data_IF_073500346640
#
_entry.id   IF_073500346640
#
_cell.length_a   1.000
_cell.length_b   1.000
_cell.length_c   1.000
_cell.angle_alpha   90.00
_cell.angle_beta   90.00
_cell.angle_gamma   90.00
#
_symmetry.space_group_name_H-M   'P 1'
#
loop_
_entity.id
_entity.type
_entity.pdbx_description
1 polymer ?
#
# COMPACT_ATOMS: atom_id res chain seq x y z
N UNK A 1 -17.31 -24.33 -31.10
CA UNK A 1 -16.07 -24.86 -30.16
C UNK A 1 -16.81 -24.06 -28.64
N UNK A 2 -16.48 -24.63 -27.75
CA UNK A 2 -17.06 -24.22 -26.43
C UNK A 2 -16.02 -23.18 -25.88
N UNK A 3 -16.83 -21.83 -25.34
CA UNK A 3 -16.25 -21.48 -24.44
C UNK A 3 -15.17 -21.47 -24.04
N UNK A 4 -14.17 -20.30 -23.18
CA UNK A 4 -12.95 -20.59 -22.41
C UNK A 4 -13.85 -20.68 -21.12
N UNK A 5 -14.74 -20.02 -20.76
CA UNK A 5 -15.89 -20.30 -19.62
C UNK A 5 -16.59 -21.59 -19.57
N UNK A 6 -17.06 -22.14 -20.27
CA UNK A 6 -17.52 -23.66 -20.54
C UNK A 6 -16.29 -24.40 -20.19
N UNK A 7 -14.74 -24.28 -20.76
CA UNK A 7 -14.31 -25.47 -20.70
C UNK A 7 -13.58 -25.13 -19.44
N UNK A 8 -14.02 -23.91 -18.41
CA UNK A 8 -13.39 -23.85 -16.85
C UNK A 8 -14.24 -24.31 -16.28
N UNK A 9 -15.84 -24.38 -16.38
CA UNK A 9 -16.57 -24.84 -15.82
C UNK A 9 -16.62 -26.49 -16.03
N UNK A 10 -16.18 -26.96 -17.12
CA UNK A 10 -16.37 -28.56 -17.09
C UNK A 10 -14.89 -29.08 -16.96
N UNK A 11 -13.89 -28.62 -16.81
CA UNK A 11 -12.80 -29.01 -16.82
C UNK A 11 -11.91 -28.92 -15.72
N UNK A 12 -12.20 -27.87 -15.12
CA UNK A 12 -11.41 -27.33 -13.68
C UNK A 12 -12.13 -27.54 -12.25
N UNK A 13 -11.72 -28.10 -11.57
CA UNK A 13 -12.25 -27.99 -9.87
C UNK A 13 -11.96 -26.77 -9.03
N UNK A 14 -13.23 -26.47 -8.52
CA UNK A 14 -12.88 -24.96 -8.48
C UNK A 14 -12.95 -24.80 -7.19
N UNK A 15 -12.25 -24.15 -6.13
CA UNK A 15 -11.57 -24.59 -4.79
C UNK A 15 -13.00 -23.21 -3.69
N UNK A 16 -13.93 -22.47 -4.19
CA UNK A 16 -14.66 -21.76 -4.32
C UNK A 16 -15.98 -22.02 -4.77
N UNK A 17 -17.09 -21.69 -4.04
CA UNK A 17 -18.61 -21.53 -4.67
C UNK A 17 -18.85 -20.16 -4.96
N UNK A 18 -19.07 -19.83 -5.95
CA UNK A 18 -19.30 -18.55 -6.68
C UNK A 18 -18.28 -17.78 -7.52
N UNK A 19 -18.34 -18.25 -8.90
CA UNK A 19 -17.57 -17.36 -9.78
C UNK A 19 -17.83 -16.21 -10.25
N UNK A 20 -17.20 -14.86 -10.36
CA UNK A 20 -17.54 -13.81 -11.21
C UNK A 20 -17.27 -14.13 -12.53
N UNK A 21 -16.54 -15.57 -12.66
CA UNK A 21 -15.99 -15.45 -14.14
C UNK A 21 -15.64 -14.45 -15.08
N UNK A 22 -14.67 -13.79 -14.54
CA UNK A 22 -14.03 -12.75 -15.40
C UNK A 22 -12.84 -13.76 -16.23
N UNK A 23 -12.83 -13.39 -17.33
CA UNK A 23 -11.64 -14.20 -18.35
C UNK A 23 -10.34 -12.93 -18.37
N UNK A 24 -9.51 -12.49 -17.70
CA UNK A 24 -8.73 -11.98 -17.93
C UNK A 24 -7.77 -12.12 -19.05
N UNK A 25 -7.65 -11.09 -19.76
CA UNK A 25 -6.55 -11.23 -20.77
C UNK A 25 -4.92 -10.70 -20.24
N UNK A 26 -4.81 -9.50 -19.53
CA UNK A 26 -3.81 -8.79 -19.10
C UNK A 26 -3.69 -8.14 -17.54
N UNK A 27 -2.28 -7.93 -17.12
CA UNK A 27 -2.55 -7.53 -15.67
C UNK A 27 -1.39 -6.26 -15.66
N UNK A 28 -1.79 -5.56 -15.35
CA UNK A 28 -0.58 -4.28 -15.08
C UNK A 28 -0.70 -3.18 -13.88
N UNK A 29 0.35 -3.24 -13.24
CA UNK A 29 -0.20 -2.49 -12.02
C UNK A 29 -1.19 -3.04 -10.92
N UNK A 30 -1.98 -2.19 -10.84
CA UNK A 30 -3.09 -2.41 -9.75
C UNK A 30 -4.66 -3.06 -10.76
N UNK A 31 -4.38 -3.28 -12.16
CA UNK A 31 -5.56 -3.22 -12.62
C UNK A 31 -5.51 -4.69 -13.02
N UNK A 32 -6.61 -5.32 -13.45
CA UNK A 32 -6.62 -6.12 -14.42
C UNK A 32 -7.56 -5.70 -15.21
N UNK A 33 -7.31 -6.63 -16.81
CA UNK A 33 -8.10 -6.32 -17.95
C UNK A 33 -8.65 -7.70 -18.40
N UNK A 34 -9.68 -7.33 -18.72
CA UNK A 34 -10.59 -8.99 -19.64
C UNK A 34 -10.68 -8.80 -21.13
N UNK A 35 -10.87 -9.46 -21.40
CA UNK A 35 -10.95 -9.67 -22.93
C UNK A 35 -11.11 -8.54 -23.89
N UNK A 36 -12.45 -7.46 -23.44
CA UNK A 36 -12.47 -6.83 -24.16
C UNK A 36 -11.83 -5.46 -24.04
N UNK A 37 -10.73 -5.60 -22.81
CA UNK A 37 -9.87 -4.07 -22.49
C UNK A 37 -10.47 -3.81 -21.21
N UNK A 38 -11.63 -4.08 -20.85
CA UNK A 38 -12.01 -3.22 -19.59
C UNK A 38 -11.04 -3.52 -18.62
N UNK A 39 -11.19 -2.80 -17.71
CA UNK A 39 -10.43 -2.19 -16.72
C UNK A 39 -10.71 -2.53 -15.18
N UNK A 40 -10.11 -3.27 -14.56
CA UNK A 40 -10.69 -3.57 -13.31
C UNK A 40 -9.58 -3.40 -12.12
N UNK A 41 -9.93 -2.46 -11.00
CA UNK A 41 -8.99 -2.48 -10.15
C UNK A 41 -8.84 -3.09 -9.26
N UNK A 42 -7.94 -4.04 -8.87
CA UNK A 42 -7.56 -4.99 -8.10
C UNK A 42 -7.60 -5.02 -6.94
N UNK A 43 -8.24 -4.88 -6.01
CA UNK A 43 -8.37 -4.46 -4.53
C UNK A 43 -8.20 -6.16 -3.82
N UNK A 44 -8.29 -7.40 -4.25
CA UNK A 44 -7.65 -8.33 -3.81
C UNK A 44 -6.21 -8.69 -3.68
N UNK A 45 -5.81 -8.58 -4.84
CA UNK A 45 -4.22 -9.11 -5.24
C UNK A 45 -3.76 -10.15 -4.96
N UNK A 46 -4.75 -10.91 -5.50
CA UNK A 46 -4.89 -12.43 -5.26
C UNK A 46 -4.55 -13.43 -4.23
N UNK A 47 -5.22 -12.61 -3.28
CA UNK A 47 -5.45 -12.88 -1.83
C UNK A 47 -4.38 -12.24 -1.19
N UNK A 48 -4.03 -11.32 -1.30
CA UNK A 48 -2.64 -10.64 -0.45
C UNK A 48 -1.26 -11.09 -1.00
N UNK A 49 -1.06 -11.65 -2.20
CA UNK A 49 0.07 -11.93 -2.83
C UNK A 49 0.93 -10.94 -3.37
N UNK A 50 0.03 -10.63 -4.51
CA UNK A 50 0.49 -9.41 -5.29
C UNK A 50 1.16 -8.24 -5.14
N UNK A 51 1.94 -7.96 -4.01
CA UNK A 51 2.01 -6.65 -2.90
C UNK A 51 3.25 -5.47 -3.97
N UNK A 52 3.93 -6.17 -5.11
CA UNK A 52 4.32 -5.22 -6.01
C UNK A 52 3.34 -4.89 -7.06
N UNK A 53 2.18 -5.43 -6.93
CA UNK A 53 1.50 -5.11 -8.55
C UNK A 53 1.46 -5.97 -9.69
N UNK A 54 0.82 -6.15 -10.83
CA UNK A 54 0.95 -7.04 -11.82
C UNK A 54 2.12 -6.45 -12.96
N UNK A 55 2.64 -7.57 -13.15
CA UNK A 55 3.94 -7.55 -14.09
C UNK A 55 5.25 -6.16 -13.78
N UNK A 56 5.44 -6.38 -12.26
CA UNK A 56 6.22 -4.96 -12.15
C UNK A 56 7.73 -5.57 -12.80
N UNK A 57 8.35 -3.98 -13.36
CA UNK A 57 9.50 -4.63 -14.66
C UNK A 57 10.43 -4.97 -14.57
N UNK A 58 10.87 -4.69 -12.97
CA UNK A 58 12.35 -5.31 -12.22
C UNK A 58 12.35 -7.16 -11.77
N UNK A 59 10.78 -7.61 -11.74
CA UNK A 59 10.43 -9.02 -11.19
C UNK A 59 10.58 -9.60 -12.69
N UNK A 60 10.15 -9.05 -13.30
CA UNK A 60 9.98 -9.84 -14.83
C UNK A 60 10.94 -10.00 -15.76
N UNK A 61 12.09 -8.66 -15.60
CA UNK A 61 14.07 -9.12 -16.21
C UNK A 61 14.57 -10.14 -15.38
N UNK A 62 14.48 -9.93 -13.76
CA UNK A 62 15.26 -10.87 -13.35
C UNK A 62 14.70 -12.34 -13.38
N UNK A 63 13.23 -12.43 -13.33
CA UNK A 63 12.39 -14.04 -13.83
C UNK A 63 13.58 -14.31 -15.43
N UNK A 64 13.46 -13.64 -16.35
CA UNK A 64 13.96 -13.87 -17.90
C UNK A 64 15.64 -14.02 -17.87
N UNK A 65 16.26 -13.22 -16.76
CA UNK A 65 17.82 -13.31 -17.21
C UNK A 65 17.64 -14.75 -16.11
N UNK A 66 17.07 -15.01 -15.37
CA UNK A 66 17.76 -16.25 -14.32
C UNK A 66 16.86 -17.41 -15.58
N UNK A 67 15.83 -17.77 -16.30
CA UNK A 67 15.88 -18.31 -16.96
C UNK A 67 16.63 -18.60 -18.30
N UNK A 68 17.29 -17.66 -19.02
CA UNK A 68 18.61 -17.44 -19.71
C UNK A 68 19.59 -18.39 -18.78
N UNK A 69 19.92 -19.02 -18.09
CA UNK A 69 20.62 -19.19 -17.31
C UNK A 69 20.04 -21.10 -16.78
N UNK A 70 18.93 -21.39 -16.34
CA UNK A 70 18.22 -22.53 -16.13
C UNK A 70 17.21 -22.20 -15.21
N UNK A 71 16.05 -22.79 -15.55
CA UNK A 71 14.97 -23.15 -14.69
C UNK A 71 15.00 -23.84 -13.44
N UNK A 72 15.51 -25.25 -13.20
CA UNK A 72 15.23 -25.58 -12.17
C UNK A 72 16.63 -26.89 -12.42
N UNK A 73 17.59 -27.26 -11.64
CA UNK A 73 18.35 -28.16 -11.07
C UNK A 73 17.95 -28.75 -9.88
N UNK A 74 19.36 -29.94 -9.63
CA UNK A 74 19.35 -30.74 -8.53
C UNK A 74 19.65 -29.91 -6.97
N UNK A 75 18.21 -30.32 -6.51
CA UNK A 75 17.78 -28.94 -5.20
C UNK A 75 18.23 -29.20 -3.71
N UNK A 76 18.67 -30.92 -3.88
CA UNK A 76 19.07 -31.55 -2.46
C UNK A 76 20.47 -31.38 -2.17
N UNK A 77 20.64 -29.85 -1.82
CA UNK A 77 21.84 -29.19 -1.60
C UNK A 77 22.88 -29.46 -2.10
N UNK A 78 22.97 -30.44 -3.30
CA UNK A 78 24.31 -30.75 -3.76
C UNK A 78 24.80 -29.88 -4.58
N UNK A 79 24.04 -28.64 -5.23
CA UNK A 79 24.31 -27.60 -6.04
C UNK A 79 23.93 -26.31 -5.10
N UNK A 80 25.26 -25.13 -5.38
CA UNK A 80 25.05 -24.01 -5.04
C UNK A 80 24.25 -23.36 -5.69
N UNK A 81 22.89 -22.87 -5.62
CA UNK A 81 22.39 -21.50 -6.86
C UNK A 81 22.48 -20.16 -5.81
N UNK A 82 22.87 -19.69 -6.78
CA UNK A 82 23.19 -17.86 -6.51
C UNK A 82 21.65 -17.31 -6.15
N UNK A 83 20.83 -17.39 -6.49
CA UNK A 83 19.68 -16.29 -6.10
C UNK A 83 19.24 -17.15 -5.08
N UNK A 84 19.03 -18.18 -4.83
CA UNK A 84 18.56 -18.84 -3.53
C UNK A 84 19.30 -18.20 -2.23
N UNK A 85 21.09 -18.19 -2.65
CA UNK A 85 22.11 -17.84 -1.45
C UNK A 85 21.87 -16.54 -1.46
N UNK A 86 21.70 -15.75 -2.64
CA UNK A 86 21.17 -13.89 -2.37
C UNK A 86 19.96 -13.56 -1.29
N UNK A 87 19.37 -14.96 -1.52
CA UNK A 87 18.11 -14.66 -0.62
C UNK A 87 18.16 -14.75 0.83
N UNK A 88 18.77 -16.02 0.99
CA UNK A 88 19.12 -16.46 2.19
C UNK A 88 19.96 -15.38 3.11
N UNK A 89 20.82 -14.94 2.41
CA UNK A 89 21.56 -13.65 2.51
C UNK A 89 20.79 -12.81 3.24
N UNK A 90 19.79 -12.19 2.48
CA UNK A 90 19.20 -10.73 2.43
C UNK A 90 18.21 -11.15 3.77
N UNK A 91 17.72 -13.04 3.86
CA UNK A 91 16.59 -12.58 4.85
C UNK A 91 17.53 -13.00 5.99
N UNK A 92 18.79 -13.34 6.12
CA UNK A 92 19.48 -13.64 7.61
C UNK A 92 20.30 -12.21 8.00
N UNK A 93 20.17 -11.14 7.32
CA UNK A 93 20.72 -10.00 7.24
C UNK A 93 19.62 -9.31 7.79
N UNK A 94 18.25 -9.22 7.42
CA UNK A 94 16.79 -8.63 8.49
C UNK A 94 16.48 -9.33 9.21
N UNK A 95 16.51 -10.57 9.69
CA UNK A 95 15.84 -11.36 10.46
C UNK A 95 17.19 -11.80 12.14
N UNK A 96 16.35 -11.50 13.13
CA UNK A 96 17.69 -12.03 14.30
C UNK A 96 18.75 -12.95 13.76
N UNK A 97 19.88 -13.07 14.61
CA UNK A 97 21.17 -13.82 14.29
C UNK A 97 20.14 -15.30 15.04
N UNK A 98 19.41 -15.40 15.53
CA UNK A 98 18.65 -16.98 16.16
C UNK A 98 17.67 -17.08 14.65
N UNK A 99 17.77 -16.19 13.99
CA UNK A 99 16.79 -16.98 12.97
C UNK A 99 18.04 -16.96 11.46
N UNK A 100 18.51 -17.24 11.29
CA UNK A 100 19.57 -17.81 10.40
C UNK A 100 19.86 -18.70 9.20
N UNK A 101 19.08 -19.58 9.73
CA UNK A 101 18.83 -20.76 8.61
C UNK A 101 17.46 -20.73 7.64
N UNK A 102 17.70 -20.88 6.56
CA UNK A 102 16.53 -20.33 5.71
C UNK A 102 16.25 -22.24 4.93
N UNK A 103 14.88 -22.80 4.87
CA UNK A 103 14.63 -23.56 4.21
C UNK A 103 13.60 -23.22 3.07
N UNK A 104 13.90 -23.36 1.82
CA UNK A 104 13.07 -22.61 0.98
C UNK A 104 11.82 -23.57 0.02
N UNK A 105 10.34 -23.38 0.02
CA UNK A 105 9.41 -24.46 -0.43
C UNK A 105 8.91 -23.46 -1.29
N UNK A 106 7.50 -24.03 -1.72
CA UNK A 106 7.07 -23.31 -3.03
C UNK A 106 5.57 -22.34 -2.49
N UNK A 107 5.12 -22.58 -1.34
CA UNK A 107 4.04 -22.22 -0.42
C UNK A 107 4.12 -22.17 1.12
N UNK A 108 3.14 -21.26 1.07
CA UNK A 108 2.86 -21.42 3.10
C UNK A 108 2.31 -22.47 3.80
N UNK A 109 1.49 -23.34 2.98
CA UNK A 109 1.09 -24.88 3.49
C UNK A 109 2.76 -25.68 3.69
N UNK A 110 3.38 -25.40 2.18
CA UNK A 110 4.24 -26.16 2.79
C UNK A 110 5.82 -25.99 3.95
N UNK A 111 5.65 -24.27 4.47
CA UNK A 111 6.48 -23.35 4.91
C UNK A 111 6.10 -24.22 6.38
N UNK A 112 4.51 -24.41 6.72
CA UNK A 112 3.77 -24.89 8.26
C UNK A 112 4.27 -26.13 8.05
N UNK A 113 3.90 -27.19 6.81
CA UNK A 113 4.39 -28.74 7.26
C UNK A 113 5.93 -28.61 7.65
N UNK A 114 6.79 -28.17 6.82
CA UNK A 114 8.28 -27.99 6.91
C UNK A 114 8.71 -27.69 9.01
N UNK A 115 7.62 -26.58 9.59
CA UNK A 115 8.14 -25.86 10.55
C UNK A 115 7.01 -26.87 11.62
N UNK A 116 6.14 -27.63 11.46
CA UNK A 116 5.84 -28.66 12.17
C UNK A 116 6.78 -29.68 12.67
N UNK A 117 7.52 -30.36 11.21
CA UNK A 117 8.30 -31.59 11.23
C UNK A 117 9.85 -30.89 12.00
N UNK A 118 10.48 -29.62 11.83
CA UNK A 118 10.97 -29.31 12.53
C UNK A 118 11.35 -29.11 14.15
N UNK A 119 10.26 -28.78 14.16
CA UNK A 119 9.53 -28.84 15.83
C UNK A 119 9.52 -29.68 16.42
N UNK A 120 9.20 -30.81 15.97
CA UNK A 120 8.53 -32.43 16.09
C UNK A 120 9.98 -33.00 16.52
N UNK A 121 11.07 -32.89 15.32
CA UNK A 121 12.37 -33.02 15.30
C UNK A 121 13.36 -32.66 16.34
N UNK A 122 13.39 -31.69 16.58
CA UNK A 122 13.87 -30.93 17.65
C UNK A 122 14.00 -31.59 19.16
N UNK A 123 12.50 -31.29 19.53
CA UNK A 123 12.03 -31.18 20.81
C UNK A 123 11.58 -32.89 21.22
N UNK A 124 11.51 -33.74 20.38
CA UNK A 124 11.48 -35.11 20.63
C UNK A 124 10.01 -35.00 20.39
N UNK A 125 9.06 -34.60 21.01
CA UNK A 125 7.69 -33.66 21.20
C UNK A 125 6.69 -33.81 20.09
N UNK A 126 4.83 -34.36 20.41
CA UNK A 126 4.04 -34.61 19.45
C UNK A 126 3.40 -33.42 19.73
N UNK A 127 3.03 -32.82 20.49
CA UNK A 127 1.75 -32.25 20.49
C UNK A 127 1.68 -30.89 20.28
N UNK A 128 1.06 -30.42 19.50
CA UNK A 128 1.24 -29.03 18.63
C UNK A 128 -0.19 -28.46 18.97
N UNK A 129 -0.15 -26.99 19.40
CA UNK A 129 -1.16 -25.92 19.51
C UNK A 129 -0.84 -25.27 18.31
N UNK A 130 -2.36 -24.42 18.25
CA UNK A 130 -2.61 -23.44 17.34
C UNK A 130 -3.75 -22.97 18.20
N UNK A 131 -4.13 -21.71 17.13
CA UNK A 131 -5.51 -20.51 17.57
C UNK A 131 -6.76 -21.63 16.85
N UNK A 132 -7.77 -21.42 17.63
CA UNK A 132 -9.49 -21.02 16.88
C UNK A 132 -9.27 -20.06 16.07
N UNK A 133 -9.77 -20.38 14.70
CA UNK A 133 -10.26 -19.49 13.64
C UNK A 133 -8.86 -19.27 12.87
N UNK A 134 -7.87 -19.78 13.31
CA UNK A 134 -6.32 -19.47 12.67
C UNK A 134 -6.30 -20.48 11.45
N UNK A 135 -5.87 -19.45 9.87
CA UNK A 135 -5.46 -19.82 8.84
C UNK A 135 -3.98 -20.24 8.50
N UNK A 136 -3.75 -21.84 8.67
CA UNK A 136 -2.40 -22.65 8.20
C UNK A 136 -2.22 -22.81 6.36
N UNK A 137 -3.39 -23.09 5.48
CA UNK A 137 -3.16 -23.59 4.51
C UNK A 137 -3.53 -25.07 4.46
N UNK A 138 -3.43 -26.18 3.07
CA UNK A 138 -4.79 -27.12 3.43
C UNK A 138 -3.86 -28.19 2.56
N UNK A 139 -2.53 -28.69 3.41
CA UNK A 139 -1.86 -29.74 3.16
C UNK A 139 -2.59 -30.14 4.52
N UNK A 140 -2.24 -32.09 4.57
CA UNK A 140 -3.07 -32.45 5.70
C UNK A 140 -2.67 -31.75 7.24
N UNK A 141 -0.90 -31.84 7.60
CA UNK A 141 -0.82 -31.50 8.46
C UNK A 141 -0.75 -30.22 8.83
N UNK A 142 -1.09 -29.16 8.18
CA UNK A 142 -1.39 -27.64 7.99
C UNK A 142 -2.69 -27.37 8.40
N UNK A 143 -3.48 -28.18 7.47
CA UNK A 143 -5.04 -28.56 8.01
C UNK A 143 -5.33 -29.27 9.30
N UNK A 144 -4.72 -30.16 9.59
CA UNK A 144 -4.61 -30.81 10.86
C UNK A 144 -4.91 -29.14 12.16
N UNK A 145 -3.62 -28.46 12.03
CA UNK A 145 -4.13 -27.50 13.14
C UNK A 145 -4.40 -25.94 12.48
N UNK A 146 -5.33 -25.52 11.64
CA UNK A 146 -6.17 -25.07 10.90
C UNK A 146 -7.56 -25.00 12.49
N UNK A 147 -8.33 -23.63 12.59
CA UNK A 147 -9.22 -22.91 13.72
C UNK A 147 -10.23 -22.82 13.54
N UNK A 148 -10.59 -23.50 12.21
CA UNK A 148 -11.99 -23.33 11.37
C UNK A 148 -12.51 -24.51 11.03
N UNK A 149 -13.66 -25.21 11.48
CA UNK A 149 -14.44 -26.60 10.96
C UNK A 149 -14.77 -26.55 9.76
N UNK A 150 -15.10 -25.15 9.18
CA UNK A 150 -15.27 -25.60 7.49
C UNK A 150 -14.74 -26.36 6.43
N UNK A 151 -13.17 -25.64 7.11
CA UNK A 151 -12.38 -26.22 6.17
C UNK A 151 -11.63 -27.65 5.98
N UNK A 152 -11.64 -28.12 7.97
CA UNK A 152 -11.44 -29.24 7.80
C UNK A 152 -11.97 -30.57 8.08
N UNK A 153 -13.60 -30.47 8.08
CA UNK A 153 -14.51 -31.57 8.79
C UNK A 153 -14.23 -32.63 7.77
N UNK A 154 -14.56 -32.46 6.41
CA UNK A 154 -14.60 -33.06 5.33
C UNK A 154 -13.20 -34.68 5.51
N UNK A 155 -12.26 -33.82 5.90
CA UNK A 155 -10.63 -34.60 5.57
C UNK A 155 -10.22 -35.39 7.07
N UNK A 156 -11.19 -36.00 8.23
CA UNK A 156 -10.84 -36.52 8.96
C UNK A 156 -10.65 -38.45 8.65
N UNK A 157 -9.84 -38.58 9.68
CA UNK A 157 -8.73 -38.09 10.21
C UNK A 157 -7.76 -37.20 9.85
N UNK A 158 -7.51 -36.63 10.76
CA UNK A 158 -6.48 -35.62 10.46
C UNK A 158 -4.80 -35.54 11.50
N UNK A 159 -3.99 -35.06 11.41
CA UNK A 159 -2.93 -35.32 12.38
C UNK A 159 -3.05 -35.01 13.96
N UNK A 160 -3.03 -36.21 14.99
CA UNK A 160 -3.30 -36.67 16.19
C UNK A 160 -2.42 -35.29 16.59
N UNK A 161 -3.21 -35.37 18.47
CA UNK A 161 -2.47 -34.17 18.96
C UNK A 161 -2.10 -33.33 18.74
N UNK A 162 -3.01 -32.45 18.15
CA UNK A 162 -3.31 -31.26 17.57
C UNK A 162 -4.40 -30.69 18.78
N UNK A 163 -4.30 -29.20 19.41
CA UNK A 163 -4.60 -28.40 20.06
C UNK A 163 -5.17 -27.17 19.73
N UNK A 164 -6.22 -26.51 19.79
CA UNK A 164 -6.89 -25.05 19.90
C UNK A 164 -6.78 -25.03 21.14
N UNK A 165 -6.55 -23.36 21.02
CA UNK A 165 -6.56 -22.80 22.15
C UNK A 165 -7.36 -21.20 21.71
N UNK A 166 -7.74 -20.35 22.40
CA UNK A 166 -8.45 -19.21 22.11
C UNK A 166 -7.76 -18.51 21.76
N UNK A 167 -7.62 -17.53 20.60
CA UNK A 167 -6.81 -16.04 20.32
C UNK A 167 -6.95 -14.94 21.63
N UNK A 168 -5.75 -14.68 22.27
CA UNK A 168 -5.89 -13.90 23.19
C UNK A 168 -6.38 -14.37 24.35
N UNK A 169 -6.66 -15.32 24.37
CA UNK A 169 -7.16 -16.49 26.32
C UNK A 169 -6.12 -16.37 26.92
N UNK A 170 -5.73 -15.33 27.98
CA UNK A 170 -4.92 -15.68 29.15
C UNK A 170 -4.91 -17.45 29.71
N UNK A 171 -6.25 -17.48 29.75
CA UNK A 171 -6.20 -18.84 30.66
C UNK A 171 -5.84 -20.24 30.13
N UNK A 172 -5.74 -20.27 28.79
CA UNK A 172 -5.34 -21.41 27.56
C UNK A 172 -4.20 -21.48 27.69
N UNK A 173 -3.28 -20.10 27.90
CA UNK A 173 -1.72 -20.36 28.17
C UNK A 173 -1.31 -21.54 28.93
N UNK A 174 -1.90 -22.17 29.58
CA UNK A 174 -2.15 -23.44 30.65
C UNK A 174 -1.92 -24.34 29.97
N UNK A 175 -2.47 -24.79 28.56
CA UNK A 175 -2.06 -26.13 27.75
C UNK A 175 -0.85 -26.00 27.27
N UNK A 176 -0.28 -24.76 26.98
CA UNK A 176 0.94 -25.00 26.90
C UNK A 176 2.20 -25.45 27.67
N UNK A 177 2.21 -26.77 27.62
CA UNK A 177 2.40 -27.48 28.69
C UNK A 177 4.36 -28.19 28.29
N UNK A 178 4.75 -29.01 28.49
CA UNK A 178 5.84 -29.72 28.76
C UNK A 178 6.28 -30.90 27.43
N UNK A 179 4.99 -30.94 27.06
CA UNK A 179 4.41 -32.15 25.71
C UNK A 179 4.49 -31.30 24.97
N UNK A 180 4.25 -30.32 24.49
CA UNK A 180 4.09 -29.03 23.42
C UNK A 180 5.58 -28.94 22.47
N UNK A 181 5.53 -29.82 20.87
CA UNK A 181 6.57 -29.33 20.46
C UNK A 181 6.40 -27.45 19.90
N UNK A 182 5.83 -27.13 19.75
CA UNK A 182 5.40 -26.08 18.94
C UNK A 182 3.81 -25.64 19.33
N UNK A 183 3.57 -23.71 19.24
CA UNK A 183 2.51 -22.80 19.10
C UNK A 183 2.78 -22.54 17.90
N UNK A 184 1.86 -22.17 16.88
CA UNK A 184 1.85 -21.55 15.92
C UNK A 184 0.51 -20.47 16.34
N UNK A 185 1.11 -19.64 15.64
CA UNK A 185 0.28 -18.58 15.73
C UNK A 185 0.25 -17.42 14.46
N UNK A 186 -0.97 -16.87 14.15
CA UNK A 186 -0.72 -15.28 13.00
C UNK A 186 -1.26 -14.22 14.22
N UNK A 187 -0.21 -13.35 13.80
CA UNK A 187 -0.41 -11.94 14.46
C UNK A 187 -1.43 -11.47 14.00
N UNK A 188 -2.30 -11.49 13.33
CA UNK A 188 -3.79 -11.39 12.68
C UNK A 188 -4.31 -12.03 11.78
N UNK A 189 -5.21 -12.74 12.38
CA UNK A 189 -6.02 -13.78 12.04
C UNK A 189 -6.76 -13.31 10.75
N UNK A 190 -6.07 -13.77 9.29
CA UNK A 190 -6.43 -12.77 8.16
C UNK A 190 -7.17 -13.50 7.87
N UNK A 191 -7.62 -14.47 7.48
CA UNK A 191 -8.91 -15.10 7.18
C UNK A 191 -9.99 -15.11 7.37
N UNK A 192 -10.44 -14.98 8.96
CA UNK A 192 -11.25 -14.72 9.92
C UNK A 192 -11.42 -13.47 9.79
N UNK A 193 -11.25 -12.30 9.69
CA UNK A 193 -11.33 -11.12 9.59
C UNK A 193 -10.99 -10.77 10.63
N UNK A 194 -10.07 -10.59 11.15
CA UNK A 194 -9.74 -9.95 12.55
C UNK A 194 -9.07 -8.63 12.84
N UNK A 195 -9.16 -8.14 13.90
CA UNK A 195 -8.33 -7.07 14.37
C UNK A 195 -7.14 -7.43 15.33
N UNK A 196 -6.12 -6.70 15.33
CA UNK A 196 -5.01 -7.18 16.13
C UNK A 196 -5.26 -7.93 17.90
N UNK A 197 -6.52 -7.01 18.02
CA UNK A 197 -6.89 -7.38 19.71
C UNK A 197 -7.82 -8.97 19.34
N UNK A 198 -7.76 -9.55 18.50
CA UNK A 198 -8.87 -10.50 18.16
C UNK A 198 -10.41 -10.32 18.03
N UNK A 199 -11.13 -8.97 18.15
CA UNK A 199 -11.83 -8.32 17.78
C UNK A 199 -12.49 -8.60 16.28
N UNK A 200 -13.68 -9.30 15.69
CA UNK A 200 -13.99 -8.91 14.50
C UNK A 200 -13.92 -7.98 14.16
N UNK A 201 -13.53 -7.83 12.21
CA UNK A 201 -13.87 -6.42 11.82
C UNK A 201 -14.83 -6.02 11.32
N UNK A 202 -15.69 -5.50 11.80
CA UNK A 202 -17.34 -5.41 11.29
C UNK A 202 -17.10 -4.61 9.72
N UNK A 203 -17.69 -5.67 8.75
CA UNK A 203 -17.96 -5.23 7.52
C UNK A 203 -18.90 -4.09 7.60
N UNK A 204 -18.16 -2.66 7.43
CA UNK A 204 -19.20 -1.27 7.05
C UNK A 204 -20.48 -1.75 6.08
N UNK A 205 -21.05 -0.61 6.16
CA UNK A 205 -21.92 -1.00 5.16
C UNK A 205 -21.44 -0.79 3.50
N UNK A 206 -22.42 -1.07 2.62
CA UNK A 206 -22.32 -1.64 1.34
C UNK A 206 -21.82 0.17 0.76
N UNK A 207 -20.66 0.24 0.20
CA UNK A 207 -20.39 1.22 -0.57
C UNK A 207 -21.23 1.65 -0.80
N UNK A 208 -21.89 3.03 -0.29
CA UNK A 208 -22.64 4.00 -1.00
C UNK A 208 -21.91 4.67 -2.55
N UNK A 209 -22.47 4.92 -4.06
CA UNK A 209 -22.15 5.14 -5.00
C UNK A 209 -22.68 6.74 -4.21
N UNK A 210 -21.01 7.98 -4.87
CA UNK A 210 -21.02 9.18 -4.24
C UNK A 210 -21.34 9.91 -5.47
N UNK A 211 -22.40 10.60 -5.57
CA UNK A 211 -22.18 11.79 -6.80
C UNK A 211 -21.13 13.06 -6.54
N UNK A 212 -20.02 12.74 -7.31
CA UNK A 212 -19.17 13.59 -7.24
C UNK A 212 -19.40 14.87 -8.39
N UNK A 213 -19.35 16.12 -8.18
CA UNK A 213 -19.82 17.27 -8.72
C UNK A 213 -18.50 17.63 -9.34
N UNK A 214 -17.72 18.14 -10.38
CA UNK A 214 -16.71 18.47 -11.27
C UNK A 214 -16.94 19.90 -10.94
N UNK A 215 -16.01 20.74 -11.04
CA UNK A 215 -16.18 22.06 -10.67
C UNK A 215 -15.29 22.49 -11.76
N UNK A 216 -14.84 23.88 -11.49
CA UNK A 216 -13.58 24.89 -12.19
C UNK A 216 -12.23 24.01 -12.80
N UNK A 217 -12.12 24.38 -13.87
CA UNK A 217 -10.71 23.85 -14.42
C UNK A 217 -10.44 21.84 -14.22
N UNK A 218 -11.96 21.40 -14.22
CA UNK A 218 -12.09 19.91 -14.28
C UNK A 218 -12.55 19.78 -15.61
N UNK A 219 -12.49 19.14 -16.46
CA UNK A 219 -13.34 18.58 -17.91
C UNK A 219 -13.58 17.03 -17.78
N UNK A 220 -14.27 16.61 -18.20
CA UNK A 220 -14.64 15.45 -17.82
C UNK A 220 -15.11 14.26 -19.49
N UNK A 221 -14.66 13.61 -19.58
CA UNK A 221 -14.48 12.47 -21.18
C UNK A 221 -14.74 11.17 -20.40
N UNK A 222 -15.50 10.74 -21.29
CA UNK A 222 -15.94 9.13 -21.39
C UNK A 222 -16.45 9.01 -20.39
N UNK A 223 -17.78 9.40 -20.30
CA UNK A 223 -18.94 8.90 -19.51
C UNK A 223 -18.49 9.06 -18.37
N UNK A 224 -17.59 10.00 -17.50
CA UNK A 224 -17.46 9.79 -16.40
C UNK A 224 -16.03 9.21 -15.97
N UNK A 225 -15.39 8.89 -16.66
CA UNK A 225 -14.22 8.12 -16.43
C UNK A 225 -13.02 8.38 -16.42
N UNK A 226 -12.55 9.98 -17.15
CA UNK A 226 -11.06 10.62 -16.81
C UNK A 226 -11.54 11.70 -16.98
N UNK A 227 -10.82 12.25 -15.97
CA UNK A 227 -10.87 13.85 -15.80
C UNK A 227 -9.72 14.29 -15.42
N UNK A 228 -9.43 15.54 -16.38
CA UNK A 228 -8.55 15.78 -17.10
C UNK A 228 -8.24 17.74 -16.51
N UNK A 229 -7.41 18.30 -15.64
CA UNK A 229 -7.33 19.19 -15.55
C UNK A 229 -6.97 20.41 -16.94
N UNK A 230 -8.18 21.17 -16.92
CA UNK A 230 -8.23 22.03 -17.93
C UNK A 230 -7.67 23.26 -17.59
N UNK A 231 -6.84 23.60 -16.62
CA UNK A 231 -5.70 24.65 -16.23
C UNK A 231 -4.53 23.94 -15.14
N UNK A 232 -3.78 24.79 -15.37
CA UNK A 232 -2.68 24.43 -14.37
C UNK A 232 -2.72 24.78 -12.99
N UNK A 233 -3.10 24.06 -12.24
CA UNK A 233 -3.49 24.68 -10.71
C UNK A 233 -3.85 23.21 -9.69
N UNK A 234 -4.17 23.29 -8.50
CA UNK A 234 -4.25 22.55 -7.46
C UNK A 234 -5.30 22.10 -7.48
N UNK A 235 -5.26 20.68 -7.38
CA UNK A 235 -6.54 19.67 -7.47
C UNK A 235 -7.30 19.76 -6.19
N UNK A 236 -8.10 19.96 -5.58
CA UNK A 236 -8.86 19.92 -4.44
C UNK A 236 -10.10 18.85 -4.31
N UNK A 237 -10.32 18.15 -3.54
CA UNK A 237 -11.11 17.31 -3.04
C UNK A 237 -12.23 17.77 -1.77
N UNK A 238 -13.10 18.17 -1.63
CA UNK A 238 -13.65 18.48 -0.54
C UNK A 238 -14.72 17.37 0.33
N UNK A 239 -15.23 17.77 1.09
CA UNK A 239 -16.17 17.12 2.03
C UNK A 239 -17.74 16.80 1.57
N UNK A 240 -17.78 17.70 0.81
CA UNK A 240 -19.05 17.62 -0.19
C UNK A 240 -19.06 16.89 -2.12
N UNK A 241 -17.78 16.09 -1.96
CA UNK A 241 -17.51 15.41 -3.15
C UNK A 241 -17.75 16.21 -4.66
N UNK A 242 -16.71 17.13 -4.11
CA UNK A 242 -16.60 18.24 -5.12
C UNK A 242 -15.06 18.68 -5.84
N UNK A 243 -14.86 18.34 -6.80
CA UNK A 243 -13.25 18.06 -7.59
C UNK A 243 -12.93 19.49 -8.32
N UNK A 244 -12.17 20.42 -8.11
CA UNK A 244 -11.93 21.58 -8.73
C UNK A 244 -10.61 21.47 -8.79
N UNK A 245 -9.92 21.94 -10.11
CA UNK A 245 -8.40 22.34 -10.26
C UNK A 245 -8.38 24.24 -9.92
N UNK A 246 -7.87 24.37 -8.71
CA UNK A 246 -7.88 25.75 -8.81
C UNK A 246 -6.33 26.49 -9.02
N UNK A 247 -6.58 27.32 -9.53
CA UNK A 247 -5.06 28.25 -10.30
C UNK A 247 -4.49 29.39 -9.05
N UNK A 248 -5.12 29.08 -7.85
CA UNK A 248 -4.94 29.73 -6.99
C UNK A 248 -4.45 28.54 -5.70
N UNK A 249 -3.38 29.38 -5.03
CA UNK A 249 -3.01 28.30 -3.73
C UNK A 249 -3.20 29.07 -2.18
N UNK A 250 -3.84 28.97 -1.78
CA UNK A 250 -4.24 29.83 -0.55
C UNK A 250 -3.83 29.37 0.82
N UNK A 251 -2.58 30.06 1.48
CA UNK A 251 -2.42 29.71 2.97
C UNK A 251 -2.93 30.58 3.80
N UNK A 252 -4.03 29.70 4.46
CA UNK A 252 -5.00 30.29 5.85
C UNK A 252 -3.57 30.47 6.36
N UNK A 253 -3.00 31.50 7.00
CA UNK A 253 -2.01 31.86 7.95
C UNK A 253 -0.93 32.29 7.05
N UNK A 254 0.28 32.23 8.29
CA UNK A 254 1.55 32.43 7.96
C UNK A 254 2.37 31.72 7.08
N UNK A 255 3.40 32.32 6.03
CA UNK A 255 4.30 30.89 5.45
C UNK A 255 5.77 30.71 6.93
N UNK A 256 5.54 29.60 6.87
CA UNK A 256 6.86 29.70 8.06
C UNK A 256 7.40 27.92 8.50
N UNK A 257 8.21 27.31 9.14
CA UNK A 257 8.36 26.46 9.36
C UNK A 257 7.51 25.01 8.77
N UNK A 258 6.00 24.99 9.09
CA UNK A 258 5.08 24.18 8.73
C UNK A 258 4.65 24.29 7.36
N UNK A 259 4.53 25.33 6.82
CA UNK A 259 4.04 25.33 5.22
C UNK A 259 5.84 25.19 4.71
N UNK A 260 6.75 25.65 4.60
CA UNK A 260 7.89 25.49 3.61
C UNK A 260 7.97 26.34 2.76
N UNK A 261 9.12 26.14 2.15
CA UNK A 261 8.85 27.45 0.75
C UNK A 261 7.83 26.63 -0.22
N UNK A 262 7.63 27.63 -1.48
CA UNK A 262 5.90 27.45 -1.97
C UNK A 262 6.74 27.54 -3.20
N UNK A 263 6.34 26.61 -4.47
CA UNK A 263 6.50 27.24 -5.85
C UNK A 263 5.14 26.32 -6.62
N UNK A 264 4.31 27.76 -7.57
CA UNK A 264 3.26 27.39 -7.80
C UNK A 264 3.46 27.52 -9.29
N UNK A 265 2.33 27.34 -9.99
CA UNK A 265 2.30 27.34 -11.56
C UNK A 265 0.73 28.59 -11.31
N UNK A 266 0.74 28.77 -10.63
CA UNK A 266 -0.90 29.73 -10.26
C UNK A 266 -0.88 30.92 -9.12
N UNK A 267 -1.75 31.38 -9.35
CA UNK A 267 -1.39 33.00 -8.07
C UNK A 267 -0.98 31.96 -6.77
N UNK A 268 -0.32 32.66 -5.63
CA UNK A 268 -0.42 32.09 -4.58
C UNK A 268 -1.54 33.63 -3.75
N UNK A 269 -2.29 33.04 -2.10
CA UNK A 269 -2.79 33.69 -2.41
C UNK A 269 -2.29 33.36 -0.68
N UNK A 270 -1.83 34.32 0.66
CA UNK A 270 -0.93 34.47 1.47
C UNK A 270 -1.98 35.21 3.01
N UNK A 271 -2.81 34.51 3.83
CA UNK A 271 -3.30 35.31 4.49
C UNK A 271 -2.97 36.13 5.74
N UNK A 272 -1.91 35.56 5.93
CA UNK A 272 -0.87 35.58 7.19
C UNK A 272 0.27 36.50 6.34
N UNK A 273 1.31 36.28 7.09
CA UNK A 273 2.67 37.36 6.61
C UNK A 273 3.75 35.81 5.95
N UNK A 274 5.02 36.22 5.51
CA UNK A 274 6.10 35.23 4.99
C UNK A 274 7.30 35.65 6.00
N UNK A 275 7.64 34.58 6.58
CA UNK A 275 8.78 34.67 7.61
C UNK A 275 9.97 34.55 7.23
N UNK A 276 10.78 34.67 8.02
CA UNK A 276 12.47 35.09 7.21
C UNK A 276 13.05 33.77 6.80
N UNK A 277 13.79 33.45 5.46
CA UNK A 277 14.31 32.59 4.89
C UNK A 277 13.68 31.61 3.94
N UNK A 278 12.11 31.68 4.27
CA UNK A 278 11.24 31.27 3.50
C UNK A 278 11.00 31.90 1.65
N UNK A 279 10.65 31.02 0.95
CA UNK A 279 10.68 31.36 -0.66
C UNK A 279 9.35 31.08 -1.25
N UNK A 280 8.49 32.06 -1.93
CA UNK A 280 7.36 32.15 -2.25
C UNK A 280 7.50 32.17 -3.57
N UNK A 281 7.53 31.47 -4.98
CA UNK A 281 7.18 31.05 -6.27
C UNK A 281 6.21 31.19 -6.98
N UNK A 282 5.66 32.36 -8.08
CA UNK A 282 4.42 31.82 -8.45
C UNK A 282 4.75 32.26 -9.93
N UNK A 283 3.70 31.47 -11.22
CA UNK A 283 4.06 31.95 -12.33
C UNK A 283 3.04 32.96 -12.75
N UNK A 284 2.30 33.70 -11.78
CA UNK A 284 1.39 34.55 -11.64
C UNK A 284 1.18 35.56 -10.92
N UNK A 285 0.41 35.78 -10.21
CA UNK A 285 0.16 36.86 -8.99
C UNK A 285 0.81 36.37 -7.55
N UNK A 286 1.41 36.87 -7.06
CA UNK A 286 2.05 36.70 -5.35
C UNK A 286 0.78 38.10 -4.32
N UNK A 287 0.00 37.39 -3.68
CA UNK A 287 -0.83 38.06 -2.54
C UNK A 287 -0.67 38.18 -1.47
N UNK A 288 -0.07 38.50 -0.62
CA UNK A 288 0.49 38.26 0.62
C UNK A 288 -0.55 39.57 1.57
N UNK A 289 -1.36 39.10 2.57
CA UNK A 289 -2.27 39.62 3.30
C UNK A 289 -1.39 40.42 4.61
N UNK A 290 -0.52 39.70 4.82
CA UNK A 290 0.25 40.42 6.38
C UNK A 290 1.44 41.17 5.64
N UNK A 291 2.64 40.47 6.23
CA UNK A 291 3.88 41.21 6.06
C UNK A 291 4.90 40.37 5.34
N UNK A 292 5.91 41.12 4.52
CA UNK A 292 7.10 40.15 4.68
C UNK A 292 8.02 40.24 4.98
N UNK A 293 8.84 39.63 5.82
CA UNK A 293 10.15 39.45 6.86
C UNK A 293 11.52 38.79 6.42
N UNK A 294 12.38 39.13 5.81
CA UNK A 294 13.55 38.78 5.40
C UNK A 294 13.16 37.28 4.21
N UNK A 295 12.28 37.08 3.79
CA UNK A 295 11.96 36.61 2.96
C UNK A 295 12.06 37.05 1.17
N UNK A 296 12.53 35.51 0.19
CA UNK A 296 12.27 35.53 -1.16
C UNK A 296 10.75 35.02 -1.76
N UNK A 297 10.40 36.59 -2.66
CA UNK A 297 9.38 36.25 -3.03
C UNK A 297 9.88 36.57 -4.84
N UNK A 298 9.06 35.73 -5.56
CA UNK A 298 9.61 35.86 -7.12
C UNK A 298 7.72 35.30 -7.91
N UNK A 299 7.47 36.42 -8.41
CA UNK A 299 6.23 36.43 -9.10
C UNK A 299 6.23 36.85 -11.15
N UNK A 300 5.72 36.10 -11.62
CA UNK A 300 5.71 37.02 -12.91
C UNK A 300 4.76 37.51 -13.65
N UNK A 301 3.31 38.14 -12.56
CA UNK A 301 2.90 38.26 -13.14
C UNK A 301 2.42 40.34 -11.79
N UNK A 302 2.76 39.65 -10.76
CA UNK A 302 2.82 41.21 -9.65
C UNK A 302 3.25 40.90 -8.75
N UNK A 303 2.87 41.96 -7.55
CA UNK A 303 3.37 41.07 -6.16
C UNK A 303 2.51 42.45 -5.23
N UNK A 304 1.76 41.89 -4.34
CA UNK A 304 1.18 42.61 -3.82
C UNK A 304 0.92 42.51 -2.04
N UNK A 305 1.49 43.46 -1.37
CA UNK A 305 1.71 43.08 0.20
C UNK A 305 1.16 43.83 0.66
N UNK A 306 -0.38 43.57 1.23
CA UNK A 306 -1.09 44.19 2.27
C UNK A 306 -0.42 45.11 3.05
N UNK A 307 0.61 44.50 3.97
CA UNK A 307 1.10 44.65 5.29
C UNK A 307 2.31 45.84 4.49
N UNK A 308 3.73 45.53 5.06
CA UNK A 308 4.83 45.89 4.86
C UNK A 308 6.30 45.12 4.35
N UNK A 309 7.03 45.62 4.07
CA UNK A 309 8.20 44.75 3.79
C UNK A 309 9.30 45.05 4.79
N UNK A 310 9.80 44.08 5.42
CA UNK A 310 10.77 44.21 6.90
C UNK A 310 11.54 43.76 6.24
N UNK A 311 12.90 43.96 5.70
CA UNK A 311 13.63 43.35 4.89
C UNK A 311 15.14 43.02 5.14
N UNK A 312 15.39 43.68 6.38
CA UNK A 312 16.62 43.81 7.05
C UNK A 312 17.80 42.75 6.54
N UNK A 313 18.04 43.59 5.23
CA UNK A 313 18.86 43.40 4.29
C UNK A 313 18.94 41.91 3.72
N UNK A 314 17.75 41.02 3.58
CA UNK A 314 17.53 39.85 3.33
C UNK A 314 16.07 39.39 2.47
N UNK A 315 15.35 40.44 2.26
CA UNK A 315 14.31 40.34 1.55
C UNK A 315 14.66 40.92 0.34
N UNK A 316 14.06 39.95 -0.85
CA UNK A 316 14.19 40.08 -2.35
C UNK A 316 12.50 40.04 -2.73
N UNK A 317 12.30 40.53 -3.75
CA UNK A 317 10.74 40.67 -4.35
C UNK A 317 11.18 40.96 -5.97
N UNK A 318 10.74 39.71 -6.04
CA UNK A 318 11.28 40.01 -7.89
C UNK A 318 10.29 39.64 -8.94
N UNK A 319 9.59 40.86 -9.68
CA UNK A 319 8.52 40.57 -10.67
C UNK A 319 8.72 41.58 -12.41
N UNK A 320 8.57 40.82 -13.38
CA UNK A 320 8.91 42.17 -14.28
C UNK A 320 7.67 42.80 -14.38
N UNK A 321 6.41 42.92 -12.99
CA UNK A 321 5.44 43.72 -13.29
C UNK A 321 5.38 44.02 -11.75
N UNK A 322 4.08 44.77 -11.51
CA UNK A 322 4.24 45.71 -10.50
C UNK A 322 4.18 45.37 -9.39
N UNK A 323 4.85 45.75 -7.90
CA UNK A 323 5.25 45.44 -6.61
C UNK A 323 4.24 46.68 -6.04
N UNK A 324 3.77 45.92 -5.18
CA UNK A 324 2.47 46.84 -4.45
C UNK A 324 2.61 46.71 -2.54
N UNK A 325 3.15 47.55 -1.79
CA UNK A 325 2.58 47.85 -0.64
C UNK A 325 2.50 48.92 0.47
N UNK A 326 2.38 48.73 1.56
CA UNK A 326 2.47 50.74 2.62
C UNK A 326 3.71 50.56 2.59
N UNK A 327 4.87 49.99 2.93
CA UNK A 327 6.05 50.52 3.08
C UNK A 327 7.24 49.55 2.73
N UNK A 328 8.45 49.76 2.09
CA UNK A 328 9.45 49.09 2.35
C UNK A 328 10.99 49.55 2.73
N UNK A 329 11.47 48.65 3.73
CA UNK A 329 12.42 48.76 4.32
C UNK A 329 13.73 48.01 4.30
N UNK A 330 14.77 48.21 3.78
CA UNK A 330 15.94 47.56 3.95
C UNK A 330 15.85 46.09 2.89
N UNK A 331 15.28 46.16 1.94
CA UNK A 331 14.60 45.14 0.58
C UNK A 331 14.77 45.41 -0.20
N UNK A 332 15.09 44.32 -1.27
CA UNK A 332 15.64 44.55 -2.43
C UNK A 332 14.24 44.22 -3.75
N UNK A 333 14.14 44.91 -4.40
CA UNK A 333 12.67 44.75 -5.30
C UNK A 333 13.23 45.34 -6.70
N UNK A 334 13.21 44.02 -7.33
CA UNK A 334 13.89 43.39 -8.64
C UNK A 334 12.63 43.04 -9.69
#
# INVERSE_FOLDING_TARGET
MPSNLEIFHSNLALPADGSPSIEIKRAEGMYLYDQDDKKYLDLNSGICVNNLGHQHPKVQEAIKDQLDKFSHVMVYGQMVLEPQLKLAKVLADLLPDSLSCNYFVNSGSEAVEGSLKLAKRYTGRSKIISCSKAYHGSTHGALSIMGGEYFKQAYRPLLPDTHLIEFNNQNDLELIDTKAACVVIEPIQGEDGRRIDGSPIEFGKPPKEVKIKFLTGVAISNEGKTLTATVDGRVRINHQNQVSVENVYTVLGDVGPETGNIDFVGCVAISGSVGSGFIVKSAETVLIRGHVEGAVIDAAKGITVHGGIAGAGKATLKTPADIRCRYAQDATLI
#
